data_IF_846199879599
#
_entry.id   IF_846199879599
#
_cell.length_a   1.000
_cell.length_b   1.000
_cell.length_c   1.000
_cell.angle_alpha   90.00
_cell.angle_beta   90.00
_cell.angle_gamma   90.00
#
_symmetry.space_group_name_H-M   'P 1'
#
loop_
_entity.id
_entity.type
_entity.pdbx_description
1 polymer ?
#
# COMPACT_ATOMS: atom_id res chain seq x y z
N UNK A 1 5.38 -18.34 3.45
CA UNK A 1 5.46 -17.14 2.88
C UNK A 1 4.93 -15.96 3.51
N UNK A 2 5.80 -14.94 3.48
CA UNK A 2 4.96 -13.45 4.52
C UNK A 2 4.49 -12.65 3.58
N UNK A 3 3.40 -11.87 3.79
CA UNK A 3 2.75 -10.83 3.21
C UNK A 3 2.64 -10.02 3.76
N UNK A 4 2.76 -8.36 3.45
CA UNK A 4 1.94 -7.31 3.71
C UNK A 4 0.86 -6.54 3.47
N UNK A 5 -0.61 -6.51 3.94
CA UNK A 5 -1.39 -5.66 2.99
C UNK A 5 -1.74 -4.75 3.85
N UNK A 6 -1.67 -3.70 3.06
CA UNK A 6 -2.35 -2.30 3.50
C UNK A 6 -3.24 -1.64 2.18
N UNK A 7 -4.22 -0.51 2.42
CA UNK A 7 -4.91 0.57 1.73
C UNK A 7 -3.63 1.29 1.25
N UNK A 8 -3.24 1.71 -0.03
CA UNK A 8 -2.58 2.80 -0.41
C UNK A 8 -2.76 4.09 -0.29
N UNK A 9 -3.81 4.32 0.44
CA UNK A 9 -4.61 5.38 0.48
C UNK A 9 -5.18 5.09 1.47
N UNK A 10 -4.45 5.33 2.70
CA UNK A 10 -5.47 4.84 4.42
C UNK A 10 -7.05 5.86 3.72
N UNK A 11 -8.11 5.13 4.06
CA UNK A 11 -9.19 5.50 3.76
C UNK A 11 -10.30 5.21 5.20
N UNK A 12 -10.17 4.47 5.59
CA UNK A 12 -10.58 3.98 7.25
C UNK A 12 -10.11 4.96 8.42
N UNK A 13 -9.82 5.52 8.18
CA UNK A 13 -8.52 7.28 9.04
C UNK A 13 -9.26 7.78 8.51
N UNK A 14 -9.92 8.10 7.31
CA UNK A 14 -10.07 9.30 5.95
C UNK A 14 -9.44 8.81 5.07
N UNK A 15 -8.99 10.28 4.70
CA UNK A 15 -8.19 10.20 3.21
C UNK A 15 -7.26 10.28 3.32
N UNK A 16 -6.32 9.48 3.50
CA UNK A 16 -4.96 10.20 4.05
C UNK A 16 -3.81 9.86 3.16
N UNK A 17 -3.07 10.36 2.18
CA UNK A 17 -2.44 10.45 0.78
C UNK A 17 -1.05 10.01 1.81
N UNK A 18 -0.25 9.12 0.89
CA UNK A 18 0.72 8.37 1.38
C UNK A 18 2.13 9.45 0.89
N UNK A 19 2.84 9.92 2.19
CA UNK A 19 4.30 10.64 1.84
C UNK A 19 4.84 10.20 0.34
N UNK A 20 5.95 11.08 -0.13
CA UNK A 20 6.16 10.79 -1.24
C UNK A 20 7.40 10.01 -0.61
N UNK A 21 7.30 8.58 -1.71
CA UNK A 21 7.91 7.36 -1.51
C UNK A 21 7.72 6.30 -0.54
N UNK A 22 6.91 6.93 0.39
CA UNK A 22 6.30 5.42 1.08
C UNK A 22 6.57 4.12 0.46
N UNK A 23 5.34 4.48 -0.46
CA UNK A 23 4.89 3.47 -1.31
C UNK A 23 5.90 2.15 -2.09
N UNK A 24 7.04 3.02 -2.93
CA UNK A 24 7.90 2.70 -3.12
C UNK A 24 8.56 1.84 -2.26
N UNK A 25 9.49 2.37 -1.11
CA UNK A 25 10.01 2.39 -0.09
C UNK A 25 9.64 0.62 0.72
N UNK A 26 8.46 0.87 0.84
CA UNK A 26 7.47 -0.67 1.30
C UNK A 26 7.28 -1.54 -0.11
N UNK A 27 7.55 -1.67 -1.41
CA UNK A 27 7.89 -2.26 -2.76
C UNK A 27 8.77 -2.54 -2.54
N UNK A 28 10.19 -1.91 -2.69
CA UNK A 28 11.67 -2.11 -1.88
C UNK A 28 11.76 -3.21 -0.96
N UNK A 29 11.30 -2.63 0.08
CA UNK A 29 11.08 -3.59 1.24
C UNK A 29 10.72 -4.82 1.08
N UNK A 30 9.53 -5.42 1.17
CA UNK A 30 9.14 -6.59 0.07
C UNK A 30 9.67 -7.28 -1.07
N UNK A 31 10.31 -6.58 -1.96
CA UNK A 31 11.15 -7.36 -2.75
C UNK A 31 12.40 -7.75 -2.00
N UNK A 32 13.16 -7.51 -1.42
CA UNK A 32 14.42 -7.89 -0.68
C UNK A 32 14.06 -8.92 0.52
N UNK A 33 12.74 -8.75 1.23
CA UNK A 33 12.68 -9.74 1.94
C UNK A 33 11.77 -11.23 1.63
N UNK A 34 11.24 -11.14 0.17
CA UNK A 34 10.56 -11.80 -0.28
C UNK A 34 9.15 -11.98 0.23
N UNK A 35 8.76 -10.82 0.38
CA UNK A 35 7.11 -10.50 1.28
C UNK A 35 6.30 -10.17 0.20
N UNK A 36 5.01 -11.32 -0.37
CA UNK A 36 3.93 -10.57 -0.75
C UNK A 36 3.63 -9.25 -0.25
N UNK A 37 3.50 -7.98 -1.22
CA UNK A 37 2.89 -6.90 -0.68
C UNK A 37 1.67 -7.12 -1.81
N UNK A 38 0.68 -6.70 -0.67
CA UNK A 38 -1.05 -6.67 -1.73
C UNK A 38 -1.46 -5.35 -0.94
N UNK A 39 -2.39 -4.60 -2.27
CA UNK A 39 -2.86 -3.45 -1.66
C UNK A 39 -4.81 -3.46 -1.57
N UNK A 40 -4.87 -3.20 -0.98
CA UNK A 40 -6.43 -3.61 -0.50
C UNK A 40 -6.84 -1.80 -1.35
N UNK A 41 -7.53 -2.00 -2.43
CA UNK A 41 -8.34 -0.87 -3.11
C UNK A 41 -9.84 -1.08 -2.85
N UNK A 42 -10.19 -1.56 -2.16
CA UNK A 42 -11.38 -1.80 -1.94
C UNK A 42 -12.46 -0.09 -2.17
N UNK A 43 -11.51 0.43 -1.18
CA UNK A 43 -11.90 2.04 -0.96
C UNK A 43 -11.37 3.19 -2.40
N UNK A 44 -10.12 2.72 -3.04
CA UNK A 44 -9.35 3.84 -3.62
C UNK A 44 -9.46 3.45 -4.89
N UNK A 45 -9.87 2.02 -5.20
CA UNK A 45 -9.68 1.91 -6.90
C UNK A 45 -10.64 2.27 -7.54
N UNK A 46 -10.27 2.98 -8.91
CA UNK A 46 -11.44 3.55 -9.93
C UNK A 46 -11.97 5.05 -9.00
N UNK A 47 -11.04 5.57 -7.93
CA UNK A 47 -11.73 6.26 -7.47
C UNK A 47 -10.78 7.73 -7.02
N UNK A 48 -9.55 7.17 -6.88
CA UNK A 48 -8.06 8.13 -6.41
C UNK A 48 -7.11 7.82 -7.48
N UNK A 49 -6.95 7.04 -8.22
CA UNK A 49 -6.13 7.29 -9.28
C UNK A 49 -6.49 8.23 -10.53
#
# INVERSE_FOLDING_TARGET
MQQLLLNPVAGNMGMIPPEHGFLQGLRDLCDREGILLIFDEVMSGFRVD
#
